data_IF_662892242646
#
_entry.id   IF_662892242646
#
_cell.length_a   1.000
_cell.length_b   1.000
_cell.length_c   1.000
_cell.angle_alpha   90.00
_cell.angle_beta   90.00
_cell.angle_gamma   90.00
#
_symmetry.space_group_name_H-M   'P 1'
#
loop_
_entity.id
_entity.type
_entity.pdbx_description
1 polymer ?
#
# COMPACT_ATOMS: atom_id res chain seq x y z
N UNK A 1 -3.77 3.34 17.86
CA UNK A 1 -5.05 3.50 18.16
C UNK A 1 -5.58 2.84 16.92
N UNK A 2 -5.74 1.75 16.25
CA UNK A 2 -6.20 0.92 15.15
C UNK A 2 -7.61 2.16 14.44
N UNK A 3 -6.98 2.24 13.27
CA UNK A 3 -8.43 3.33 12.40
C UNK A 3 -9.82 2.48 13.00
N UNK A 4 -10.12 3.14 13.15
CA UNK A 4 -12.27 2.81 13.22
C UNK A 4 -12.65 2.79 11.82
N UNK A 5 -13.44 1.91 11.43
CA UNK A 5 -13.72 1.61 10.12
C UNK A 5 -15.02 2.66 9.07
N UNK A 6 -15.79 3.04 10.35
CA UNK A 6 -16.36 4.52 10.03
C UNK A 6 -15.84 5.73 9.98
N UNK A 7 -14.72 6.30 9.42
CA UNK A 7 -13.79 7.17 9.28
C UNK A 7 -13.46 7.93 8.03
N UNK A 8 -13.74 6.46 6.95
CA UNK A 8 -13.60 6.18 5.47
C UNK A 8 -14.48 6.83 4.32
N UNK A 9 -14.43 8.01 3.54
CA UNK A 9 -15.34 8.59 2.44
C UNK A 9 -15.66 7.06 1.64
N UNK A 10 -14.25 6.24 1.36
CA UNK A 10 -15.04 5.13 0.24
C UNK A 10 -13.71 3.89 0.61
N UNK A 11 -14.48 2.64 -0.30
CA UNK A 11 -13.13 1.75 0.37
C UNK A 11 -13.17 0.69 -0.65
N UNK A 12 -12.16 0.32 -1.35
CA UNK A 12 -12.26 -0.70 -2.28
C UNK A 12 -11.26 -2.01 -1.81
N UNK A 13 -12.04 -3.52 -2.37
CA UNK A 13 -10.92 -4.54 -2.05
C UNK A 13 -10.84 -5.42 -3.37
N UNK A 14 -9.51 -6.02 -3.18
CA UNK A 14 -9.93 -7.03 -4.13
C UNK A 14 -8.24 -8.62 -3.10
N UNK A 15 -8.29 -9.49 -4.10
CA UNK A 15 -7.32 -10.64 -3.22
C UNK A 15 -7.42 -11.64 -4.39
N UNK A 16 -6.44 -11.93 -4.79
CA UNK A 16 -6.10 -13.31 -5.37
C UNK A 16 -5.34 -14.86 -4.54
N UNK A 17 -6.03 -15.89 -5.05
CA UNK A 17 -5.01 -16.96 -4.86
C UNK A 17 -3.81 -16.98 -5.80
N UNK A 18 -2.86 -17.57 -4.96
CA UNK A 18 -1.41 -17.45 -5.49
C UNK A 18 -1.07 -19.03 -5.79
N UNK A 19 -0.28 -19.27 -6.96
CA UNK A 19 -0.10 -20.69 -7.85
C UNK A 19 0.94 -20.81 -7.49
N UNK A 20 1.69 -21.84 -7.68
CA UNK A 20 3.09 -21.80 -8.46
C UNK A 20 3.19 -22.64 -10.06
N UNK A 21 4.28 -22.78 -10.31
CA UNK A 21 4.57 -23.06 -11.85
C UNK A 21 3.62 -24.25 -12.20
N UNK A 22 3.26 -24.91 -11.68
CA UNK A 22 3.05 -26.75 -11.42
C UNK A 22 0.88 -26.85 -11.08
N UNK A 23 0.60 -25.03 -10.49
CA UNK A 23 -0.58 -25.05 -10.32
C UNK A 23 -1.40 -25.20 -8.84
N UNK A 24 -0.22 -25.66 -8.06
CA UNK A 24 -0.77 -26.11 -6.55
C UNK A 24 -0.77 -24.26 -5.66
N UNK A 25 -1.73 -24.32 -4.74
CA UNK A 25 -1.30 -23.34 -4.25
C UNK A 25 -0.75 -23.07 -3.23
N UNK A 26 -0.36 -21.81 -3.36
CA UNK A 26 0.86 -21.69 -2.21
C UNK A 26 0.69 -20.76 -1.60
N UNK A 27 -0.52 -20.14 -1.36
CA UNK A 27 -1.47 -18.93 -0.28
C UNK A 27 -1.87 -17.82 -1.14
N UNK A 28 -2.46 -16.34 -0.57
CA UNK A 28 -2.84 -15.52 -1.34
C UNK A 28 -2.44 -14.32 -0.57
N UNK A 29 -2.54 -13.48 -1.62
CA UNK A 29 -2.28 -11.94 -1.53
C UNK A 29 -4.05 -11.20 -1.66
N UNK A 30 -3.94 -9.80 -0.71
CA UNK A 30 -5.22 -9.43 -1.00
C UNK A 30 -4.94 -7.86 -0.24
N UNK A 31 -6.06 -7.20 -0.73
CA UNK A 31 -5.52 -5.47 0.40
C UNK A 31 -6.96 -4.80 0.25
N UNK A 32 -7.78 -3.94 1.30
CA UNK A 32 -8.26 -3.09 1.39
C UNK A 32 -7.76 -2.04 1.40
N UNK A 33 -8.46 -1.39 0.07
CA UNK A 33 -7.82 0.68 0.15
C UNK A 33 -9.30 1.38 0.75
N UNK A 34 -9.15 2.32 1.37
CA UNK A 34 -9.40 3.25 2.24
C UNK A 34 -9.26 4.75 1.14
N UNK A 35 -10.23 5.12 1.25
CA UNK A 35 -10.25 6.67 0.33
C UNK A 35 -10.44 7.47 1.53
N UNK A 36 -10.03 9.13 1.58
CA UNK A 36 -10.07 10.16 2.84
C UNK A 36 -10.27 11.47 1.41
N UNK A 37 -11.66 12.08 1.68
CA UNK A 37 -11.83 13.55 0.96
C UNK A 37 -11.22 14.18 1.55
N UNK A 38 -9.89 14.93 1.23
CA UNK A 38 -9.34 15.97 2.81
C UNK A 38 -10.31 17.48 1.95
N UNK A 39 -10.29 17.97 0.91
CA UNK A 39 -10.06 19.01 0.60
C UNK A 39 -10.78 19.17 -0.73
N UNK A 40 -11.68 19.78 -1.08
CA UNK A 40 -11.90 20.05 -3.12
C UNK A 40 -11.91 21.66 -2.65
N UNK A 41 -11.06 22.31 -3.65
CA UNK A 41 -10.23 23.92 -3.68
C UNK A 41 -10.34 24.26 -5.20
N UNK A 42 -11.20 24.98 -5.77
CA UNK A 42 -11.21 24.94 -7.48
C UNK A 42 -11.44 23.98 -8.09
N UNK A 43 -10.64 23.11 -9.34
CA UNK A 43 -10.33 22.03 -10.04
C UNK A 43 -9.61 21.18 -8.86
N UNK A 44 -8.86 21.49 -8.22
CA UNK A 44 -8.15 20.64 -7.11
C UNK A 44 -8.75 19.54 -5.89
N UNK A 45 -8.58 18.89 -6.09
CA UNK A 45 -9.17 17.43 -5.69
C UNK A 45 -8.06 16.84 -4.44
N UNK A 46 -8.05 17.01 -3.04
CA UNK A 46 -6.82 16.59 -1.70
C UNK A 46 -7.57 15.32 -1.35
N UNK A 47 -6.72 13.98 -1.58
CA UNK A 47 -7.55 12.74 -1.12
C UNK A 47 -6.22 11.85 -0.83
N UNK A 48 -6.45 11.00 0.29
CA UNK A 48 -5.70 10.38 1.10
C UNK A 48 -5.98 9.05 0.44
N UNK A 49 -5.34 8.06 0.39
CA UNK A 49 -5.23 6.63 -0.11
C UNK A 49 -4.45 6.10 0.82
N UNK A 50 -5.19 4.96 1.77
CA UNK A 50 -4.63 4.20 3.07
C UNK A 50 -4.85 2.53 2.26
N UNK A 51 -3.88 1.64 2.20
CA UNK A 51 -3.86 0.49 1.77
C UNK A 51 -3.92 -0.58 3.43
N UNK A 52 -4.24 -1.42 3.72
CA UNK A 52 -3.99 -2.61 4.51
C UNK A 52 -3.71 -4.02 3.65
N UNK A 53 -2.57 -4.07 3.32
CA UNK A 53 -2.41 -5.20 2.34
C UNK A 53 -1.98 -6.69 3.20
N UNK A 54 -2.22 -7.19 2.73
CA UNK A 54 -2.29 -8.56 3.50
C UNK A 54 -1.50 -9.84 2.52
N UNK A 55 -0.42 -10.45 2.55
CA UNK A 55 0.39 -11.65 2.00
C UNK A 55 0.72 -12.70 3.18
N UNK A 56 -0.77 -13.67 2.68
CA UNK A 56 -0.64 -14.86 3.58
C UNK A 56 -0.24 -16.63 2.47
N UNK A 57 1.24 -16.85 3.07
CA UNK A 57 1.39 -17.85 2.18
C UNK A 57 0.90 -19.48 3.05
N UNK A 58 0.65 -20.12 2.52
CA UNK A 58 0.56 -21.25 2.77
C UNK A 58 1.24 -22.09 3.46
N UNK A 59 0.97 -23.38 4.40
CA UNK A 59 1.89 -23.94 4.72
C UNK A 59 2.94 -24.84 3.96
N UNK A 60 4.21 -24.57 4.57
CA UNK A 60 5.32 -24.75 3.18
C UNK A 60 6.24 -23.59 2.46
N UNK A 61 5.95 -22.51 2.37
CA UNK A 61 6.07 -21.50 2.09
C UNK A 61 5.97 -20.17 3.39
N UNK A 62 6.95 -19.26 2.32
CA UNK A 62 7.28 -18.11 3.38
C UNK A 62 7.08 -16.99 2.45
N UNK A 63 6.97 -15.71 2.69
CA UNK A 63 7.09 -14.18 1.71
C UNK A 63 9.19 -13.89 2.27
N UNK A 64 9.33 -13.35 1.11
CA UNK A 64 10.87 -13.23 1.08
C UNK A 64 10.84 -11.79 1.18
N UNK A 65 10.01 -11.09 0.00
CA UNK A 65 10.12 -9.72 -0.46
C UNK A 65 8.16 -9.92 -0.77
N UNK A 66 8.14 -8.50 0.00
CA UNK A 66 6.72 -8.14 -0.28
C UNK A 66 6.76 -6.51 -0.82
N UNK A 67 6.18 -6.16 -2.06
CA UNK A 67 6.18 -4.81 -2.18
C UNK A 67 4.47 -4.43 -2.50
N UNK A 68 4.23 -3.27 -2.01
CA UNK A 68 3.08 -2.47 -1.72
C UNK A 68 3.41 -1.01 -2.70
N UNK A 69 2.40 -0.74 -3.94
CA UNK A 69 2.87 0.19 -4.99
C UNK A 69 1.15 1.16 -4.99
N UNK A 70 1.52 2.28 -4.55
CA UNK A 70 0.24 3.43 -4.66
C UNK A 70 0.86 4.11 -5.49
N UNK A 71 -0.44 4.52 -6.52
CA UNK A 71 0.35 5.98 -7.15
C UNK A 71 -0.99 5.72 -8.53
N UNK A 72 -0.49 6.66 -9.51
CA UNK A 72 -1.35 6.67 -10.51
C UNK A 72 -0.85 6.98 -12.05
N UNK A 73 -1.16 6.30 -13.06
CA UNK A 73 -0.64 7.19 -14.60
C UNK A 73 -1.01 8.01 -15.22
N UNK A 74 -1.99 9.02 -14.62
CA UNK A 74 -2.85 9.75 -14.74
C UNK A 74 -1.83 11.30 -14.80
N UNK A 75 -2.41 11.43 -15.86
CA UNK A 75 -1.26 13.03 -15.95
C UNK A 75 -1.94 14.23 -14.88
N UNK A 76 -3.00 14.74 -14.81
CA UNK A 76 -3.90 14.80 -14.04
C UNK A 76 -3.91 14.65 -12.66
N UNK A 77 -3.28 14.23 -12.18
CA UNK A 77 -3.01 13.70 -10.84
C UNK A 77 -0.95 13.21 -10.01
N UNK A 78 -1.21 14.30 -8.86
CA UNK A 78 0.30 14.60 -8.31
C UNK A 78 -0.05 13.60 -6.96
N UNK A 79 1.24 12.64 -6.75
CA UNK A 79 1.23 12.10 -5.08
C UNK A 79 2.11 13.86 -4.27
N UNK A 80 1.36 14.02 -3.46
CA UNK A 80 1.83 15.16 -2.76
C UNK A 80 3.19 14.79 -1.63
N UNK A 81 2.62 13.37 -0.78
CA UNK A 81 3.32 12.75 0.18
C UNK A 81 2.79 11.20 0.46
N UNK A 82 3.88 10.65 1.10
CA UNK A 82 3.74 9.49 1.14
C UNK A 82 4.20 9.13 2.72
N UNK A 83 3.56 7.84 3.54
CA UNK A 83 3.55 7.52 4.08
C UNK A 83 5.51 7.48 4.54
N UNK A 84 6.39 7.92 5.54
CA UNK A 84 7.26 7.50 5.93
C UNK A 84 7.55 6.31 6.91
N UNK A 85 7.36 5.07 6.17
CA UNK A 85 7.80 4.20 7.09
C UNK A 85 8.67 3.24 6.12
N UNK A 86 9.77 3.22 7.66
CA UNK A 86 11.50 3.01 7.40
C UNK A 86 11.84 2.34 8.92
N UNK A 87 12.42 0.69 8.53
CA UNK A 87 12.91 0.03 9.67
C UNK A 87 14.07 -0.66 8.98
N UNK A 88 14.98 -0.97 10.14
CA UNK A 88 15.82 -1.53 10.13
C UNK A 88 16.19 -3.06 10.57
N UNK A 89 15.17 -3.68 10.97
CA UNK A 89 15.17 -5.17 10.65
C UNK A 89 14.77 -5.25 12.26
N UNK A 90 14.33 -4.16 13.08
CA UNK A 90 13.57 -4.85 14.35
C UNK A 90 12.16 -4.15 14.48
N UNK A 91 11.11 -4.71 14.99
CA UNK A 91 9.94 -4.13 15.30
C UNK A 91 9.67 -2.84 15.79
N UNK A 92 8.75 -2.05 14.74
CA UNK A 92 9.15 -0.89 14.96
C UNK A 92 7.52 -0.06 14.91
N UNK A 93 6.87 0.57 16.10
CA UNK A 93 5.15 1.11 15.97
C UNK A 93 6.14 2.82 15.25
N UNK A 94 5.34 3.00 14.11
CA UNK A 94 4.95 4.16 13.73
C UNK A 94 3.27 5.18 13.65
N UNK A 95 4.26 6.38 13.87
CA UNK A 95 2.69 6.91 13.93
C UNK A 95 2.61 8.06 12.56
N UNK A 96 2.57 7.51 12.05
CA UNK A 96 1.89 8.30 10.33
C UNK A 96 0.99 9.29 10.34
N UNK A 97 1.46 10.52 9.93
CA UNK A 97 0.42 12.06 9.22
C UNK A 97 0.50 11.87 7.88
N UNK A 98 -0.20 12.27 7.19
CA UNK A 98 -0.15 12.60 5.58
C UNK A 98 -0.43 13.89 5.69
N UNK A 99 -0.05 15.41 5.71
CA UNK A 99 -0.46 16.68 5.93
C UNK A 99 -0.08 17.24 4.95
N UNK A 100 0.48 17.14 3.98
CA UNK A 100 1.27 18.17 2.64
C UNK A 100 0.15 18.80 1.86
N UNK A 101 0.80 20.29 1.48
CA UNK A 101 -0.42 20.89 0.81
C UNK A 101 0.03 21.10 -0.18
N UNK A 102 -0.73 21.49 -1.49
CA UNK A 102 -0.67 21.55 -2.79
C UNK A 102 -0.22 23.08 -2.89
N UNK A 103 1.41 23.85 -3.30
CA UNK A 103 1.46 25.00 -3.72
C UNK A 103 0.30 25.77 -4.17
N UNK A 104 -0.38 26.99 -3.42
CA UNK A 104 -1.39 28.14 -3.91
C UNK A 104 -2.95 27.67 -3.57
N UNK A 105 -2.73 26.28 -2.63
CA UNK A 105 -3.83 25.70 -2.31
C UNK A 105 -3.72 26.08 -0.56
N UNK A 106 -4.49 26.63 0.14
CA UNK A 106 -4.83 26.63 1.62
C UNK A 106 -6.15 26.16 1.87
N UNK A 107 -5.32 25.69 3.46
CA UNK A 107 -6.52 24.24 3.98
C UNK A 107 -6.10 22.99 3.91
N UNK A 108 -6.80 21.95 4.38
CA UNK A 108 -7.00 21.10 4.60
C UNK A 108 -6.78 20.15 6.03
N UNK A 109 -7.05 19.15 6.09
CA UNK A 109 -7.28 18.45 7.59
C UNK A 109 -6.24 17.11 7.18
N UNK A 110 -4.92 16.60 8.34
CA UNK A 110 -3.95 15.46 8.07
C UNK A 110 -5.24 14.58 8.45
N UNK A 111 -4.54 13.12 7.76
CA UNK A 111 -5.24 11.82 8.00
C UNK A 111 -3.66 11.09 8.69
N UNK A 112 -3.86 10.55 9.73
CA UNK A 112 -3.08 9.78 10.90
C UNK A 112 -3.38 8.85 11.33
N UNK A 113 -2.51 7.64 11.64
CA UNK A 113 -2.67 6.32 11.62
C UNK A 113 -1.75 5.79 12.60
N UNK A 114 -1.59 4.67 13.66
CA UNK A 114 -0.61 4.29 13.81
C UNK A 114 -0.42 2.99 13.31
N UNK A 115 0.65 2.12 13.20
CA UNK A 115 0.94 0.79 12.61
C UNK A 115 2.49 0.53 12.93
N UNK A 116 1.84 -1.12 13.37
CA UNK A 116 3.72 -1.89 13.88
C UNK A 116 4.22 -2.65 12.83
N UNK A 117 5.00 -1.75 12.29
CA UNK A 117 5.72 -3.05 11.65
C UNK A 117 6.77 -4.18 12.03
N UNK A 118 6.06 -5.22 11.69
CA UNK A 118 7.29 -6.19 12.22
C UNK A 118 8.76 -6.46 12.03
N UNK A 119 9.17 -7.30 12.30
CA UNK A 119 10.65 -7.36 12.35
C UNK A 119 11.25 -8.07 11.29
N UNK A 120 11.21 -6.64 9.93
CA UNK A 120 11.54 -6.57 8.91
C UNK A 120 12.42 -5.08 8.32
N UNK A 121 12.94 -5.30 6.94
CA UNK A 121 14.06 -4.08 6.79
C UNK A 121 12.66 -3.40 5.74
N UNK A 122 12.35 -2.43 5.99
CA UNK A 122 11.12 -1.70 4.79
C UNK A 122 12.17 -0.26 4.14
N UNK A 123 12.38 -0.61 2.53
CA UNK A 123 12.79 1.05 1.89
C UNK A 123 11.58 1.11 1.19
N UNK A 124 11.89 2.36 0.67
CA UNK A 124 10.65 3.27 -0.02
C UNK A 124 11.47 3.38 -1.04
N UNK A 125 10.73 3.14 -2.14
CA UNK A 125 11.61 3.74 -3.85
C UNK A 125 10.49 4.71 -4.08
N UNK A 126 10.89 5.43 -4.77
CA UNK A 126 9.88 6.73 -5.28
C UNK A 126 10.46 6.92 -6.73
N UNK A 127 9.23 6.77 -7.60
CA UNK A 127 9.59 7.03 -9.19
C UNK A 127 8.78 8.28 -9.59
N UNK A 128 9.90 9.47 -9.94
CA UNK A 128 9.06 10.89 -9.65
C UNK A 128 8.17 11.06 -11.43
N UNK A 129 8.51 9.75 -12.49
CA UNK A 129 7.75 10.00 -13.54
C UNK A 129 6.73 9.53 -13.71
N UNK A 130 6.52 8.70 -13.15
CA UNK A 130 4.86 7.85 -12.96
C UNK A 130 4.52 8.10 -11.51
N UNK A 131 4.48 9.70 -10.72
CA UNK A 131 3.49 9.65 -9.62
C UNK A 131 2.85 8.31 -8.49
N UNK A 132 3.71 8.02 -8.54
CA UNK A 132 3.77 6.52 -7.64
C UNK A 132 4.92 6.51 -6.32
N UNK A 133 4.26 5.85 -5.30
CA UNK A 133 5.69 5.20 -4.94
C UNK A 133 5.27 3.84 -4.12
N UNK A 134 6.89 2.85 -3.94
CA UNK A 134 6.72 2.22 -3.61
C UNK A 134 7.55 1.37 -2.42
N UNK A 135 6.87 0.63 -1.52
CA UNK A 135 7.80 0.51 -0.39
C UNK A 135 7.83 -0.81 -0.72
N UNK A 136 9.23 -1.45 -0.47
CA UNK A 136 9.50 -2.91 -0.17
C UNK A 136 9.66 -3.68 1.53
N UNK A 137 9.16 -4.27 1.78
CA UNK A 137 9.61 -4.92 2.76
C UNK A 137 10.20 -6.07 2.45
N UNK A 138 11.12 -6.40 4.08
CA UNK A 138 11.72 -7.95 3.55
C UNK A 138 11.53 -8.12 5.01
N UNK A 139 11.27 -9.16 5.35
CA UNK A 139 10.65 -10.08 6.72
C UNK A 139 12.37 -10.57 7.09
N UNK A 140 12.90 -10.38 8.07
CA UNK A 140 13.93 -10.49 8.68
C UNK A 140 13.96 -12.27 8.84
N UNK A 141 13.38 -12.81 9.70
CA UNK A 141 12.60 -14.08 9.98
C UNK A 141 11.34 -14.42 9.76
N UNK A 142 11.09 -14.54 8.27
CA UNK A 142 9.54 -15.38 7.41
C UNK A 142 9.41 -16.35 8.11
N UNK A 143 8.97 -17.03 8.89
CA UNK A 143 8.62 -18.75 9.32
C UNK A 143 7.52 -19.07 8.42
N UNK A 144 7.17 -20.24 8.33
CA UNK A 144 6.50 -20.87 7.25
C UNK A 144 4.68 -20.57 7.82
N UNK A 145 4.20 -20.19 7.06
CA UNK A 145 3.12 -19.83 6.47
C UNK A 145 2.60 -18.28 7.28
N UNK A 146 3.88 -17.98 7.56
CA UNK A 146 3.24 -16.32 8.32
C UNK A 146 2.85 -15.16 7.72
N UNK A 147 1.83 -14.90 7.85
CA UNK A 147 1.10 -13.62 7.21
C UNK A 147 1.59 -12.35 7.63
N UNK A 148 1.45 -11.73 6.96
CA UNK A 148 2.15 -10.42 7.17
C UNK A 148 1.15 -8.98 6.57
N UNK A 149 1.19 -8.10 7.16
CA UNK A 149 0.01 -7.11 6.91
C UNK A 149 0.71 -5.66 6.81
N UNK A 150 0.64 -5.34 5.72
CA UNK A 150 1.33 -4.18 5.59
C UNK A 150 -0.12 -2.38 5.28
N UNK A 151 0.52 -1.07 5.71
CA UNK A 151 -0.48 -0.45 5.62
C UNK A 151 0.14 1.22 5.56
N UNK A 152 0.96 0.60 4.34
CA UNK A 152 1.38 2.05 3.54
C UNK A 152 -0.09 2.97 2.93
N UNK A 153 0.52 4.49 3.23
CA UNK A 153 -0.46 4.93 2.66
C UNK A 153 -0.01 6.51 1.71
N UNK A 154 -0.56 7.02 0.59
CA UNK A 154 -0.30 8.30 -0.03
C UNK A 154 -1.36 9.74 0.09
N UNK A 155 -0.58 10.63 0.01
CA UNK A 155 -1.89 11.67 -0.51
C UNK A 155 -1.73 12.00 -1.99
N UNK A 156 -2.75 12.44 -2.46
CA UNK A 156 -2.79 12.89 -3.93
C UNK A 156 -3.54 14.28 -3.90
N UNK A 157 -3.26 14.92 -5.06
CA UNK A 157 -3.93 15.89 -5.29
C UNK A 157 -4.33 15.66 -7.34
N UNK A 158 -6.25 15.12 -7.55
CA UNK A 158 -6.14 15.38 -9.12
C UNK A 158 -6.95 16.57 -9.57
N UNK A 159 -6.59 17.08 -10.33
CA UNK A 159 -7.47 18.25 -10.95
C UNK A 159 -8.66 18.09 -12.16
N UNK A 160 -9.09 16.78 -11.28
CA UNK A 160 -10.37 16.60 -11.89
C UNK A 160 -11.80 15.76 -10.64
N UNK A 161 -12.89 15.53 -10.90
CA UNK A 161 -13.88 15.09 -10.30
C UNK A 161 -13.18 13.65 -10.10
N UNK A 162 -12.78 12.86 -10.83
CA UNK A 162 -13.09 11.26 -10.77
C UNK A 162 -11.40 11.32 -10.37
N UNK A 163 -11.09 10.85 -8.93
CA UNK A 163 -9.46 9.96 -8.26
C UNK A 163 -9.04 9.46 -8.76
N UNK A 164 -8.04 9.12 -9.72
CA UNK A 164 -7.62 7.25 -9.72
C UNK A 164 -6.37 7.17 -8.76
N UNK A 165 -6.83 5.86 -8.11
CA UNK A 165 -5.69 5.38 -7.47
C UNK A 165 -5.57 3.89 -8.07
N UNK A 166 -3.84 3.00 -8.58
CA UNK A 166 -3.82 1.95 -8.70
C UNK A 166 -3.37 1.45 -7.58
N UNK A 167 -3.49 0.17 -6.84
CA UNK A 167 -2.98 -0.67 -5.80
C UNK A 167 -2.26 -1.88 -6.24
N UNK A 168 -0.88 -2.22 -6.18
CA UNK A 168 -0.54 -3.55 -6.72
C UNK A 168 0.36 -4.00 -5.54
N UNK A 169 0.12 -5.10 -5.40
CA UNK A 169 0.94 -5.89 -4.47
C UNK A 169 1.62 -6.85 -5.48
N UNK A 170 2.80 -7.22 -4.49
CA UNK A 170 3.72 -8.32 -5.72
C UNK A 170 4.36 -8.90 -4.22
N UNK A 171 4.36 -10.43 -4.79
CA UNK A 171 5.12 -10.93 -3.82
C UNK A 171 6.00 -12.31 -4.04
N UNK A 172 6.87 -12.66 -4.13
CA UNK A 172 7.76 -13.88 -4.56
C UNK A 172 7.58 -15.10 -3.31
N UNK A 173 6.56 -15.70 -3.17
CA UNK A 173 6.46 -17.07 -2.50
C UNK A 173 7.27 -17.55 -2.32
N UNK A 174 8.31 -18.24 -1.07
CA UNK A 174 9.63 -19.13 -1.17
C UNK A 174 9.02 -20.19 -0.90
N UNK A 175 9.56 -21.11 -0.57
CA UNK A 175 9.70 -21.79 0.05
C UNK A 175 10.47 -22.19 1.29
N UNK A 176 10.04 -23.43 2.60
CA UNK A 176 10.62 -23.11 3.50
C UNK A 176 12.30 -23.18 3.47
N UNK A 177 12.82 -24.12 2.20
CA UNK A 177 14.10 -24.32 2.01
C UNK A 177 14.94 -22.84 0.94
N UNK A 178 13.78 -22.09 0.88
CA UNK A 178 14.37 -20.41 0.26
C UNK A 178 14.40 -20.83 -1.01
N UNK A 179 13.78 -21.40 -1.59
CA UNK A 179 13.47 -21.38 -3.33
C UNK A 179 12.52 -20.44 -4.03
N UNK A 180 12.91 -19.37 -4.35
CA UNK A 180 11.89 -18.45 -5.44
C UNK A 180 10.89 -19.28 -5.84
N UNK A 181 10.19 -18.91 -5.77
CA UNK A 181 9.12 -19.27 -6.51
C UNK A 181 8.37 -17.93 -7.76
N UNK A 182 7.68 -17.97 -8.39
CA UNK A 182 7.22 -16.85 -9.55
C UNK A 182 6.87 -16.00 -8.67
N UNK A 183 7.13 -14.95 -9.42
CA UNK A 183 6.56 -13.30 -8.90
C UNK A 183 5.40 -13.00 -8.98
N UNK A 184 4.26 -13.09 -7.71
CA UNK A 184 2.80 -13.32 -8.03
C UNK A 184 2.73 -11.66 -7.99
N UNK A 185 1.46 -11.21 -8.87
CA UNK A 185 1.47 -9.71 -8.71
C UNK A 185 -0.29 -9.76 -8.69
N UNK A 186 -0.93 -9.07 -7.93
CA UNK A 186 -1.98 -8.47 -8.20
C UNK A 186 -2.47 -7.35 -8.21
N UNK A 187 -2.67 -6.36 -8.89
CA UNK A 187 -3.20 -5.00 -9.54
C UNK A 187 -4.40 -4.65 -10.11
N UNK A 188 -4.90 -3.13 -9.25
CA UNK A 188 -5.91 -2.68 -9.80
C UNK A 188 -6.22 -1.54 -9.87
N UNK A 189 -6.76 -0.84 -10.59
CA UNK A 189 -7.34 0.47 -10.76
C UNK A 189 -8.69 0.99 -10.37
N UNK A 190 -8.67 1.89 -9.07
CA UNK A 190 -9.66 2.25 -9.06
C UNK A 190 -10.01 3.59 -8.72
N UNK A 191 -11.37 4.16 -8.55
CA UNK A 191 -11.53 5.58 -8.89
C UNK A 191 -12.59 6.23 -7.72
N UNK A 192 -12.58 6.97 -7.06
CA UNK A 192 -13.72 7.59 -6.73
C UNK A 192 -14.23 9.10 -7.25
N UNK A 193 -15.37 9.32 -7.09
CA UNK A 193 -16.04 10.67 -7.19
C UNK A 193 -15.82 11.27 -5.85
N UNK A 194 -15.15 12.87 -6.50
CA UNK A 194 -15.13 13.81 -5.17
C UNK A 194 -16.26 14.82 -4.94
#
# INVERSE_FOLDING_TARGET
MRMQADDFDAHANDSAVVYDTQGNRIGTMGYTAYWYKILKSGSNRIFDVITVATFAPDFGYKCAKMSVYLGTNKANHEVLEAANIVSNGESTTHSISLSAQKKGITGGGSTSWTYTVDAQTVTKQFDMQTNDRTWIFKPKNAGNGDAWIEEPGIRMCATQERCYTTVTLSCPFVTILGIELNENTLSRAWYIDY
#
